data_IF_796378100918
#
_entry.id   IF_796378100918
#
_cell.length_a   1.000
_cell.length_b   1.000
_cell.length_c   1.000
_cell.angle_alpha   90.00
_cell.angle_beta   90.00
_cell.angle_gamma   90.00
#
_symmetry.space_group_name_H-M   'P 1'
#
loop_
_entity.id
_entity.type
_entity.pdbx_description
1 polymer ?
#
# COMPACT_ATOMS: atom_id res chain seq x y z
N UNK A 1 -24.08 31.63 13.42
CA UNK A 1 -24.01 29.93 12.75
C UNK A 1 -22.74 29.85 12.80
N UNK A 2 -22.10 29.11 13.08
CA UNK A 2 -20.42 29.04 12.90
C UNK A 2 -20.57 27.46 12.21
N UNK A 3 -19.41 27.81 11.10
CA UNK A 3 -19.42 26.28 10.52
C UNK A 3 -18.23 25.55 11.27
N UNK A 4 -18.07 24.53 11.15
CA UNK A 4 -16.54 23.42 11.75
C UNK A 4 -16.02 23.70 11.44
N UNK A 5 -14.44 24.19 11.64
CA UNK A 5 -13.52 23.71 10.84
C UNK A 5 -13.16 22.71 10.13
N UNK A 6 -12.89 22.48 9.39
CA UNK A 6 -12.95 21.12 8.78
C UNK A 6 -10.94 21.82 8.09
N UNK A 7 -10.18 20.63 9.26
CA UNK A 7 -8.34 20.85 8.91
C UNK A 7 -8.19 19.75 8.26
N UNK A 8 -7.24 19.45 7.27
CA UNK A 8 -7.16 18.71 6.38
C UNK A 8 -5.60 18.22 6.61
N UNK A 9 -5.46 17.12 7.40
CA UNK A 9 -3.82 16.83 7.06
C UNK A 9 -2.96 15.87 5.90
N UNK A 10 -2.26 15.77 5.35
CA UNK A 10 -1.83 15.46 4.28
C UNK A 10 -1.51 13.80 4.51
N UNK A 11 -1.46 12.98 3.66
CA UNK A 11 -0.72 11.49 3.57
C UNK A 11 0.47 11.33 4.07
N UNK A 12 0.71 10.89 5.18
CA UNK A 12 2.71 10.64 5.68
C UNK A 12 3.04 9.14 5.94
N UNK A 13 3.37 8.96 5.39
CA UNK A 13 3.90 7.65 5.89
C UNK A 13 5.35 7.06 6.80
N UNK A 14 4.66 6.14 7.98
CA UNK A 14 5.35 6.06 9.21
C UNK A 14 6.42 5.08 8.81
N UNK A 15 7.41 5.30 8.39
CA UNK A 15 8.39 4.73 8.30
C UNK A 15 9.03 3.69 9.49
N UNK A 16 8.71 3.67 10.89
CA UNK A 16 8.47 3.00 11.93
C UNK A 16 7.73 1.42 11.87
N UNK A 17 7.11 1.54 11.79
CA UNK A 17 5.43 1.29 11.23
C UNK A 17 5.40 0.34 9.88
N UNK A 18 6.21 0.39 9.00
CA UNK A 18 6.50 -0.18 7.74
C UNK A 18 7.46 -0.98 7.37
N UNK A 19 7.42 -1.72 6.25
CA UNK A 19 8.47 -2.37 6.26
C UNK A 19 9.72 -1.85 5.41
N UNK A 20 11.20 -2.17 5.96
CA UNK A 20 12.18 -1.54 5.51
C UNK A 20 12.80 -2.42 4.00
N UNK A 21 13.77 -2.15 3.50
CA UNK A 21 14.39 -2.67 2.53
C UNK A 21 14.38 -4.34 2.72
N UNK A 22 14.02 -5.22 2.19
CA UNK A 22 14.10 -6.77 2.26
C UNK A 22 14.92 -7.14 0.90
N UNK A 23 15.79 -8.02 1.32
CA UNK A 23 16.99 -8.96 0.89
C UNK A 23 16.36 -10.26 1.05
N UNK A 24 16.27 -11.22 0.38
CA UNK A 24 15.56 -12.40 0.13
C UNK A 24 16.28 -13.07 -0.86
N UNK A 25 16.44 -14.57 -0.37
CA UNK A 25 16.79 -15.80 -0.96
C UNK A 25 15.53 -16.15 -2.15
N UNK A 26 16.16 -16.72 -3.76
CA UNK A 26 14.45 -16.86 -4.77
C UNK A 26 13.87 -18.16 -3.75
N UNK A 27 12.80 -18.41 -4.13
CA UNK A 27 11.57 -18.91 -3.44
C UNK A 27 10.89 -18.71 -2.31
N UNK A 28 11.92 -17.75 -1.78
CA UNK A 28 11.73 -17.40 0.09
C UNK A 28 10.49 -16.34 -0.09
N UNK A 29 9.58 -16.47 0.57
CA UNK A 29 8.02 -15.11 0.80
C UNK A 29 8.56 -14.34 1.93
N UNK A 30 8.15 -12.80 0.77
CA UNK A 30 8.37 -11.55 1.45
C UNK A 30 6.76 -11.07 1.67
N UNK A 31 6.91 -10.21 3.17
CA UNK A 31 5.46 -9.71 3.76
C UNK A 31 5.87 -7.91 3.43
N UNK A 32 5.36 -7.85 3.07
CA UNK A 32 5.48 -5.73 2.77
C UNK A 32 4.11 -5.37 3.75
N UNK A 33 4.83 -4.44 4.57
CA UNK A 33 3.74 -3.62 5.51
C UNK A 33 3.52 -2.05 4.95
N UNK A 34 2.71 -1.64 4.75
CA UNK A 34 2.73 -0.01 5.38
C UNK A 34 1.63 0.53 6.01
N UNK A 35 2.16 1.73 6.84
CA UNK A 35 1.23 2.41 7.56
C UNK A 35 1.16 3.82 7.22
N UNK A 36 0.28 4.49 7.08
CA UNK A 36 0.03 5.74 6.36
C UNK A 36 -1.15 6.81 7.92
N UNK A 37 -0.57 7.67 7.88
CA UNK A 37 -1.21 9.05 8.97
C UNK A 37 -1.70 10.04 7.76
N UNK A 38 -2.57 10.22 7.88
CA UNK A 38 -3.44 12.01 7.67
C UNK A 38 -5.03 12.11 7.53
N UNK A 39 -5.58 13.21 7.49
CA UNK A 39 -7.12 13.57 7.48
C UNK A 39 -7.59 14.02 6.33
N UNK A 40 -8.46 13.37 5.54
CA UNK A 40 -8.94 11.54 5.87
C UNK A 40 -7.97 11.04 5.75
N UNK A 41 -8.21 9.45 6.12
CA UNK A 41 -7.56 8.43 6.45
C UNK A 41 -7.04 8.33 5.39
N UNK A 42 -5.63 8.03 4.81
CA UNK A 42 -4.86 7.91 3.44
C UNK A 42 -5.13 6.52 3.23
N UNK A 43 -5.62 6.16 1.63
CA UNK A 43 -5.85 5.19 1.03
C UNK A 43 -4.24 4.69 0.09
N UNK A 44 -3.84 3.57 0.86
CA UNK A 44 -2.70 2.81 0.47
C UNK A 44 -2.97 1.80 -0.65
N UNK A 45 -2.01 2.06 -1.45
CA UNK A 45 -2.24 1.57 -2.87
C UNK A 45 -0.36 0.59 -3.18
N UNK A 46 -0.55 -0.29 -3.23
CA UNK A 46 1.18 -1.24 -3.99
C UNK A 46 1.06 -0.91 -5.52
N UNK A 47 2.01 -1.16 -5.71
CA UNK A 47 2.58 -0.67 -7.40
C UNK A 47 4.52 -1.25 -7.28
N UNK A 48 4.08 -1.96 -8.44
CA UNK A 48 6.01 -2.09 -8.96
C UNK A 48 6.55 -0.83 -9.08
N UNK A 49 8.08 -0.28 -8.22
CA UNK A 49 8.84 0.51 -8.49
C UNK A 49 9.16 1.28 -10.26
N UNK A 50 9.33 -0.35 -11.12
CA UNK A 50 9.82 -0.31 -12.64
C UNK A 50 7.87 0.15 -13.30
N UNK A 51 7.43 0.43 -12.80
CA UNK A 51 5.62 0.15 -13.39
C UNK A 51 5.14 -0.59 -14.07
N UNK A 52 6.28 -1.84 -14.30
CA UNK A 52 5.49 -3.19 -14.07
C UNK A 52 4.20 -4.03 -13.53
N UNK A 53 3.70 -4.65 -14.56
CA UNK A 53 2.21 -4.84 -13.58
C UNK A 53 2.46 -6.45 -12.27
N UNK A 54 1.50 -6.03 -11.11
CA UNK A 54 1.50 -7.12 -10.29
C UNK A 54 0.71 -8.28 -10.91
N UNK A 55 1.48 -9.76 -10.59
CA UNK A 55 0.60 -11.10 -10.71
C UNK A 55 -0.12 -11.09 -10.08
N UNK A 56 -1.07 -10.63 -9.49
CA UNK A 56 -1.89 -10.92 -8.39
C UNK A 56 -2.72 -12.37 -8.72
N UNK A 57 -2.53 -13.37 -7.58
CA UNK A 57 -2.77 -14.41 -7.46
C UNK A 57 -4.26 -14.55 -7.31
N UNK A 58 -5.53 -14.94 -7.77
CA UNK A 58 -7.03 -14.96 -7.55
C UNK A 58 -6.96 -16.40 -7.05
N UNK A 59 -8.82 -16.55 -6.13
CA UNK A 59 -9.12 -17.53 -5.71
C UNK A 59 -9.04 -19.02 -6.87
N UNK A 60 -9.26 -18.69 -8.24
CA UNK A 60 -9.03 -19.18 -9.42
C UNK A 60 -7.75 -19.26 -9.34
N UNK A 61 -7.04 -20.50 -9.83
CA UNK A 61 -5.84 -20.69 -10.22
C UNK A 61 -4.94 -19.75 -11.20
N UNK A 62 -5.76 -18.62 -11.62
CA UNK A 62 -5.38 -17.47 -12.50
C UNK A 62 -4.50 -16.36 -12.37
N UNK A 63 -3.25 -16.06 -12.96
CA UNK A 63 -2.55 -14.85 -12.46
C UNK A 63 -3.91 -14.04 -13.16
N UNK A 64 -4.02 -12.74 -12.27
CA UNK A 64 -4.71 -11.38 -13.08
C UNK A 64 -3.23 -9.91 -12.92
N UNK A 65 -2.60 -9.95 -13.95
CA UNK A 65 -2.16 -8.81 -14.13
C UNK A 65 -3.14 -7.04 -13.73
N UNK A 66 -2.21 -6.89 -12.84
CA UNK A 66 -2.67 -5.06 -12.22
C UNK A 66 -1.99 -4.41 -12.15
N UNK A 67 -1.82 -3.17 -12.13
CA UNK A 67 -1.49 -2.08 -12.11
C UNK A 67 -0.96 -1.84 -10.74
N UNK A 68 -1.80 -1.84 -9.87
CA UNK A 68 -2.07 -1.50 -8.59
C UNK A 68 -2.60 -2.23 -7.78
N UNK A 69 -2.46 -2.79 -6.67
CA UNK A 69 -2.81 -2.85 -5.43
C UNK A 69 -3.33 -2.14 -4.33
N UNK A 70 -4.70 -2.43 -3.95
CA UNK A 70 -4.95 -1.50 -2.86
C UNK A 70 -4.81 -2.41 -1.61
N UNK A 71 -4.34 -1.80 -0.73
CA UNK A 71 -4.78 -2.47 0.43
C UNK A 71 -5.65 -1.37 1.19
N UNK A 72 -6.85 -1.90 1.26
CA UNK A 72 -7.96 -1.50 2.11
C UNK A 72 -7.89 -1.81 3.40
N UNK A 73 -7.43 -0.93 4.68
CA UNK A 73 -7.38 -1.16 5.86
C UNK A 73 -8.87 -1.01 6.01
#
# INVERSE_FOLDING_TARGET
>A
MYLPISFTVPPDIITDESSPDLTLMEAENATLSCHATGNPEPKITWRRENNQPLMLRTGSRDLVKREYYIIDH
#
